data_IF_630605975158
#
_entry.id   IF_630605975158
#
_cell.length_a   1.000
_cell.length_b   1.000
_cell.length_c   1.000
_cell.angle_alpha   90.00
_cell.angle_beta   90.00
_cell.angle_gamma   90.00
#
_symmetry.space_group_name_H-M   'P 1'
#
loop_
_entity.id
_entity.type
_entity.pdbx_description
1 polymer ?
#
# COMPACT_ATOMS: atom_id res chain seq x y z
N UNK A 1 -25.32 -24.88 8.28
CA UNK A 1 -24.27 -24.08 8.98
C UNK A 1 -23.19 -24.09 7.67
N UNK A 2 -23.20 -23.44 6.70
CA UNK A 2 -22.12 -23.57 5.54
C UNK A 2 -20.96 -23.52 6.04
N UNK A 3 -19.42 -23.84 5.90
CA UNK A 3 -18.65 -23.70 5.89
C UNK A 3 -17.92 -22.65 4.68
N UNK A 4 -18.19 -21.41 4.79
CA UNK A 4 -17.32 -20.52 3.66
C UNK A 4 -16.24 -21.41 3.57
N UNK A 5 -15.05 -21.57 2.21
CA UNK A 5 -14.30 -21.60 1.35
C UNK A 5 -13.44 -20.19 1.83
N UNK A 6 -12.59 -20.11 3.06
CA UNK A 6 -11.64 -19.27 3.21
C UNK A 6 -10.31 -19.55 2.07
N UNK A 7 -10.69 -19.35 0.78
CA UNK A 7 -10.04 -18.59 -0.11
C UNK A 7 -8.45 -17.79 0.33
N UNK A 8 -8.03 -17.56 0.96
CA UNK A 8 -7.24 -17.14 1.80
C UNK A 8 -6.08 -16.84 0.38
N UNK A 9 -6.19 -15.80 -0.13
CA UNK A 9 -5.44 -15.65 -1.43
C UNK A 9 -3.81 -14.69 -1.03
N UNK A 10 -3.04 -16.05 -0.56
CA UNK A 10 -1.78 -16.16 0.22
C UNK A 10 -0.87 -15.14 -0.47
N UNK A 11 -1.20 -15.25 -2.07
CA UNK A 11 -0.15 -14.97 -2.87
C UNK A 11 -1.23 -14.11 -4.37
N UNK A 12 -1.00 -13.53 -5.01
CA UNK A 12 -1.53 -12.55 -6.25
C UNK A 12 -0.70 -12.45 -7.13
N UNK A 13 -0.62 -12.61 -8.31
CA UNK A 13 0.42 -11.79 -9.39
C UNK A 13 -0.70 -11.06 -9.76
N UNK A 14 -0.23 -9.80 -10.83
CA UNK A 14 -1.90 -9.18 -11.09
C UNK A 14 -0.44 -8.64 -12.64
N UNK A 15 -1.07 -9.04 -13.75
CA UNK A 15 -0.47 -8.26 -15.17
C UNK A 15 -1.58 -7.21 -15.53
N UNK A 16 -1.19 -5.74 -15.88
CA UNK A 16 -2.31 -4.98 -15.48
C UNK A 16 -1.59 -4.10 -16.95
N UNK A 17 -1.99 -3.94 -18.08
CA UNK A 17 -2.04 -4.08 -18.86
C UNK A 17 -2.98 -2.46 -19.21
N UNK A 18 -2.23 -1.16 -19.25
CA UNK A 18 -3.18 -0.17 -19.27
C UNK A 18 -2.66 0.69 -20.78
N UNK A 19 -3.93 0.75 -22.05
CA UNK A 19 -3.56 1.84 -22.47
C UNK A 19 -4.77 2.73 -23.02
N UNK A 20 -3.53 3.97 -22.81
CA UNK A 20 -3.92 5.64 -22.77
C UNK A 20 -3.96 6.15 -24.14
N UNK A 21 -4.39 7.26 -24.22
CA UNK A 21 -4.40 7.52 -25.90
C UNK A 21 -2.42 8.34 -26.38
N UNK A 22 -1.76 8.39 -25.01
CA UNK A 22 -0.72 8.63 -25.17
C UNK A 22 0.69 6.90 -24.93
N UNK A 23 -0.19 5.68 -24.86
CA UNK A 23 0.89 4.93 -24.95
C UNK A 23 0.23 4.13 -24.04
N UNK A 24 1.28 2.70 -24.23
CA UNK A 24 0.95 1.20 -23.63
C UNK A 24 1.61 1.03 -21.97
N UNK A 25 1.23 0.71 -21.26
CA UNK A 25 2.26 0.42 -19.80
C UNK A 25 1.63 -0.76 -19.66
N UNK A 26 2.45 -1.43 -19.49
CA UNK A 26 2.48 -2.97 -18.80
C UNK A 26 3.41 -2.78 -17.22
N UNK A 27 2.54 -3.49 -16.50
CA UNK A 27 2.78 -3.53 -14.76
C UNK A 27 2.27 -5.01 -14.72
N UNK A 28 3.45 -5.74 -14.19
CA UNK A 28 3.88 -7.03 -13.35
C UNK A 28 3.48 -6.64 -12.20
N UNK A 29 2.59 -6.59 -10.97
CA UNK A 29 2.69 -6.99 -9.53
C UNK A 29 2.97 -8.39 -9.21
N UNK A 30 3.29 -8.22 -7.70
CA UNK A 30 3.29 -9.61 -7.08
C UNK A 30 3.06 -9.12 -5.29
N UNK A 31 2.06 -10.15 -4.76
CA UNK A 31 1.62 -9.53 -3.73
C UNK A 31 1.52 -10.70 -2.37
N UNK A 32 2.11 -10.93 -1.77
CA UNK A 32 1.96 -12.15 -0.71
C UNK A 32 2.07 -12.37 0.58
N UNK A 33 1.72 -12.75 1.24
CA UNK A 33 1.88 -12.73 2.93
C UNK A 33 3.29 -13.65 3.30
N UNK A 34 4.19 -12.71 3.87
CA UNK A 34 5.11 -13.22 4.07
C UNK A 34 5.15 -13.99 5.98
N UNK A 35 4.21 -13.46 6.84
CA UNK A 35 3.77 -14.27 8.50
C UNK A 35 2.61 -13.57 8.33
N UNK A 36 1.81 -14.89 8.92
CA UNK A 36 0.77 -14.64 9.48
C UNK A 36 0.48 -15.96 10.63
N UNK A 37 -0.34 -14.92 11.71
CA UNK A 37 -0.79 -15.70 12.33
C UNK A 37 -2.04 -15.10 12.74
N UNK A 38 -2.41 -15.78 14.02
CA UNK A 38 -4.06 -15.06 14.68
C UNK A 38 -4.25 -13.67 15.38
N UNK A 39 -3.22 -13.52 15.38
CA UNK A 39 -2.66 -11.40 15.53
C UNK A 39 -2.37 -10.74 15.11
N UNK A 40 -1.15 -11.14 13.82
CA UNK A 40 0.04 -10.52 13.43
C UNK A 40 -0.39 -11.31 11.96
N UNK A 41 -0.20 -10.19 10.98
CA UNK A 41 -0.13 -10.34 9.27
C UNK A 41 0.88 -9.65 8.73
N UNK A 42 2.30 -9.88 8.41
CA UNK A 42 2.93 -9.52 7.48
C UNK A 42 2.61 -9.34 5.83
N UNK A 43 2.58 -9.14 4.83
CA UNK A 43 2.52 -8.61 3.44
C UNK A 43 3.81 -8.32 2.91
N UNK A 44 4.48 -8.68 2.00
CA UNK A 44 5.47 -8.47 1.18
C UNK A 44 4.59 -7.88 -0.01
N UNK A 45 4.62 -6.97 -1.04
CA UNK A 45 4.32 -7.19 -2.35
C UNK A 45 5.90 -6.01 -3.00
N UNK A 46 5.84 -6.67 -4.59
CA UNK A 46 6.63 -6.10 -5.12
C UNK A 46 5.79 -5.89 -6.99
N UNK A 47 6.45 -4.70 -7.92
CA UNK A 47 6.00 -4.35 -8.74
C UNK A 47 7.26 -3.93 -10.01
N UNK A 48 6.82 -4.20 -11.40
CA UNK A 48 7.73 -3.99 -12.13
C UNK A 48 6.96 -3.15 -13.39
N UNK A 49 6.83 -2.21 -13.93
CA UNK A 49 6.20 -1.48 -14.59
C UNK A 49 6.87 -0.47 -15.95
N UNK A 50 6.47 -0.75 -16.84
CA UNK A 50 7.24 -0.07 -18.19
C UNK A 50 6.16 0.28 -18.98
N UNK A 51 6.54 1.25 -19.80
CA UNK A 51 5.96 2.02 -20.61
C UNK A 51 6.32 1.46 -22.25
N UNK A 52 5.78 1.35 -23.20
CA UNK A 52 6.47 0.83 -24.42
C UNK A 52 6.14 1.55 -25.34
N UNK A 53 5.53 2.90 -25.18
CA UNK A 53 5.14 3.50 -26.63
C UNK A 53 4.50 5.15 -26.04
N UNK A 54 4.72 6.02 -26.54
CA UNK A 54 6.42 5.84 -26.77
C UNK A 54 7.28 5.76 -25.41
N UNK A 55 8.35 4.91 -26.03
CA UNK A 55 9.31 4.58 -24.96
C UNK A 55 9.58 5.67 -23.61
N UNK A 56 8.52 4.97 -22.33
CA UNK A 56 8.90 5.65 -21.08
C UNK A 56 9.28 4.99 -20.08
N UNK A 57 9.64 5.65 -19.16
CA UNK A 57 10.77 4.99 -18.00
C UNK A 57 9.99 4.07 -17.42
N UNK A 58 10.59 3.16 -17.20
CA UNK A 58 10.56 1.56 -16.31
C UNK A 58 10.69 2.15 -14.91
N UNK A 59 9.47 1.77 -14.04
CA UNK A 59 9.55 1.95 -12.62
C UNK A 59 9.35 0.59 -11.91
N UNK A 60 9.93 0.36 -10.73
CA UNK A 60 10.22 -0.79 -10.04
C UNK A 60 9.58 0.25 -8.16
N UNK A 61 8.86 -1.25 -7.80
CA UNK A 61 9.18 -0.79 -6.41
C UNK A 61 8.46 -2.27 -5.26
N UNK A 62 8.31 -2.14 -4.57
CA UNK A 62 7.96 -3.04 -3.16
C UNK A 62 7.70 -2.06 -1.98
N UNK A 63 6.88 -2.95 -1.06
CA UNK A 63 6.43 -2.60 0.04
C UNK A 63 6.45 -3.63 1.46
N UNK A 64 5.98 -3.50 2.34
CA UNK A 64 5.69 -4.31 3.38
C UNK A 64 4.68 -3.65 4.05
N UNK A 65 4.04 -4.26 4.75
CA UNK A 65 3.06 -3.88 5.32
C UNK A 65 2.68 -5.27 6.88
N UNK A 66 2.84 -4.40 8.00
CA UNK A 66 2.72 -5.32 8.93
C UNK A 66 0.77 -5.11 9.55
N UNK A 67 0.01 -5.59 10.21
CA UNK A 67 -1.50 -5.30 10.84
C UNK A 67 -1.45 -6.48 11.80
N UNK A 68 -1.60 -5.84 12.97
CA UNK A 68 -2.34 -6.51 14.34
C UNK A 68 -3.92 -6.24 14.60
N UNK A 69 -4.34 -7.45 14.02
CA UNK A 69 -5.66 -8.00 14.04
C UNK A 69 -6.43 -7.77 15.31
N UNK A 70 -5.72 -8.01 16.24
CA UNK A 70 -6.82 -7.09 17.07
C UNK A 70 -7.72 -6.12 17.29
N UNK A 71 -6.40 -5.18 17.41
CA UNK A 71 -6.51 -3.43 17.20
C UNK A 71 -6.50 -3.14 16.09
N UNK A 72 -6.70 -3.93 14.85
CA UNK A 72 -6.88 -3.46 13.52
C UNK A 72 -5.87 -2.41 13.10
N UNK A 73 -4.90 -2.42 13.97
CA UNK A 73 -3.55 -1.36 13.45
C UNK A 73 -2.64 -1.86 12.95
N UNK A 74 -2.07 -0.94 11.87
CA UNK A 74 -1.18 -1.60 10.87
C UNK A 74 0.02 -0.39 10.79
N UNK A 75 1.25 -0.97 9.59
CA UNK A 75 1.81 0.17 9.13
C UNK A 75 2.42 -0.72 7.80
N UNK A 76 2.25 0.17 6.84
CA UNK A 76 2.85 0.15 5.47
C UNK A 76 4.28 1.00 5.28
N UNK A 77 5.38 0.26 4.47
CA UNK A 77 6.31 1.04 4.21
C UNK A 77 6.51 0.72 3.02
N UNK A 78 6.83 1.22 1.89
CA UNK A 78 6.62 1.17 0.32
C UNK A 78 7.61 2.12 -0.34
N UNK A 79 8.28 1.47 -1.94
CA UNK A 79 9.44 2.85 -2.13
C UNK A 79 9.49 2.08 -3.44
N UNK A 80 8.92 2.93 -4.77
CA UNK A 80 9.03 3.14 -5.90
C UNK A 80 10.22 3.86 -6.24
N UNK A 81 10.90 3.19 -7.27
CA UNK A 81 11.83 4.19 -8.30
C UNK A 81 11.24 3.98 -9.98
N UNK A 82 11.17 5.33 -10.21
CA UNK A 82 10.77 5.62 -11.77
C UNK A 82 11.90 6.36 -12.57
N UNK A 83 12.63 5.32 -12.76
CA UNK A 83 13.57 5.75 -13.57
C UNK A 83 13.62 7.30 -14.49
N UNK A 84 14.47 7.93 -14.35
CA UNK A 84 14.69 9.25 -15.06
C UNK A 84 13.49 10.44 -14.11
N UNK A 85 12.58 9.91 -13.09
CA UNK A 85 11.42 10.36 -12.23
C UNK A 85 12.31 10.59 -10.90
N UNK A 86 12.43 9.64 -10.10
CA UNK A 86 13.27 9.59 -8.90
C UNK A 86 12.68 8.16 -8.03
N UNK A 87 12.47 8.31 -6.77
CA UNK A 87 12.48 7.38 -5.93
C UNK A 87 10.69 7.99 -4.84
N UNK A 88 10.24 7.63 -4.72
CA UNK A 88 9.23 7.93 -4.05
C UNK A 88 9.17 7.14 -2.36
N UNK A 89 9.23 7.34 -2.09
CA UNK A 89 9.32 6.43 -0.16
C UNK A 89 7.57 7.13 0.39
N UNK A 90 6.88 6.06 0.71
CA UNK A 90 6.08 6.21 1.64
C UNK A 90 5.91 4.93 2.62
N UNK A 91 5.49 5.66 4.18
CA UNK A 91 5.45 5.01 5.05
C UNK A 91 4.05 5.31 5.97
N UNK A 92 3.18 4.49 6.11
CA UNK A 92 1.49 5.10 6.85
C UNK A 92 1.47 3.93 7.90
N UNK A 93 1.00 4.56 8.76
CA UNK A 93 1.13 3.84 10.07
C UNK A 93 -0.50 4.10 10.36
N UNK A 94 -1.62 3.30 10.92
CA UNK A 94 -2.84 3.27 11.41
C UNK A 94 -2.43 2.44 12.88
N UNK A 95 -3.50 2.85 13.94
CA UNK A 95 -3.68 2.54 14.99
C UNK A 95 -5.25 2.71 15.34
N UNK A 96 -6.50 1.91 15.80
CA UNK A 96 -7.34 2.19 16.87
C UNK A 96 -7.15 2.26 17.82
N UNK A 97 -7.63 3.80 18.50
CA UNK A 97 -7.04 4.28 19.42
C UNK A 97 -8.64 3.54 20.59
N UNK A 98 -9.74 3.24 19.80
CA UNK A 98 -10.43 3.30 20.83
C UNK A 98 -11.97 2.66 20.29
N UNK A 99 -12.39 1.76 20.57
CA UNK A 99 -13.77 0.82 20.12
C UNK A 99 -14.94 0.93 21.15
N UNK A 100 -16.02 1.42 20.45
CA UNK A 100 -17.27 1.05 21.53
C UNK A 100 -17.29 -0.82 21.88
N UNK A 101 -18.38 -0.86 22.73
CA UNK A 101 -18.72 -1.94 23.02
C UNK A 101 -19.91 -2.53 22.46
N UNK A 102 -20.68 -1.76 21.68
CA UNK A 102 -21.18 -2.01 20.65
C UNK A 102 -20.74 -2.22 19.30
N UNK A 103 -19.80 -1.47 19.09
CA UNK A 103 -19.06 -1.86 17.83
C UNK A 103 -19.16 -0.04 17.01
N UNK A 104 -20.60 0.28 17.00
CA UNK A 104 -21.10 1.54 16.42
C UNK A 104 -20.17 2.89 16.14
N UNK A 105 -19.30 2.53 16.99
CA UNK A 105 -18.09 4.15 17.37
C UNK A 105 -16.65 3.55 17.23
N UNK A 106 -16.19 4.31 16.53
CA UNK A 106 -14.32 3.77 16.61
C UNK A 106 -13.95 4.93 16.45
N UNK A 107 -12.75 5.40 17.03
CA UNK A 107 -11.81 6.40 17.33
C UNK A 107 -10.26 5.32 16.30
N UNK A 108 -10.24 6.31 15.13
CA UNK A 108 -8.36 5.82 14.83
C UNK A 108 -7.91 7.14 14.76
N UNK A 109 -6.25 6.37 15.10
CA UNK A 109 -4.84 7.66 14.81
C UNK A 109 -4.77 6.93 13.44
N UNK A 110 -4.36 8.28 12.33
CA UNK A 110 -3.62 7.42 10.82
C UNK A 110 -2.23 8.29 11.23
N UNK A 111 -1.05 8.26 10.52
CA UNK A 111 0.13 8.69 10.14
C UNK A 111 0.33 8.55 8.74
N UNK A 112 1.20 9.02 8.11
CA UNK A 112 1.58 9.26 6.92
C UNK A 112 2.49 9.78 6.83
N UNK A 113 4.27 9.67 5.63
CA UNK A 113 5.55 10.40 5.47
C UNK A 113 5.53 9.56 4.11
N UNK A 114 5.13 10.62 3.26
CA UNK A 114 5.80 10.37 1.74
C UNK A 114 6.80 11.48 1.68
N UNK A 115 7.88 10.86 0.76
CA UNK A 115 9.03 11.67 0.08
C UNK A 115 9.79 11.23 -0.88
N UNK A 116 10.00 12.67 -2.19
CA UNK A 116 10.13 12.12 -3.12
C UNK A 116 11.16 12.00 -3.49
N UNK A 117 12.60 11.49 -3.79
CA UNK A 117 13.69 11.58 -3.64
C UNK A 117 14.33 11.92 -5.22
N UNK A 118 15.22 12.77 -5.72
CA UNK A 118 15.70 12.75 -7.08
C UNK A 118 14.80 13.00 -8.42
N UNK A 119 14.82 12.88 -9.43
CA UNK A 119 14.39 13.18 -10.31
C UNK A 119 15.27 15.14 -10.94
N UNK A 120 14.14 15.00 -12.01
CA UNK A 120 15.19 16.33 -13.16
C UNK A 120 14.49 17.64 -12.05
N UNK A 121 13.37 17.42 -11.42
CA UNK A 121 13.11 19.05 -10.68
C UNK A 121 13.52 18.45 -9.28
N UNK A 122 14.59 17.80 -9.08
CA UNK A 122 15.29 17.52 -7.22
C UNK A 122 14.19 17.08 -6.85
N UNK A 123 15.16 16.29 -5.10
CA UNK A 123 13.82 15.84 -4.05
C UNK A 123 12.83 16.67 -3.92
N UNK A 124 11.41 15.94 -3.70
CA UNK A 124 10.74 16.73 -3.70
C UNK A 124 9.96 17.22 -2.46
N UNK A 125 9.28 18.02 -1.72
CA UNK A 125 9.32 18.66 -0.87
C UNK A 125 8.70 17.41 0.34
N UNK A 126 9.34 16.69 1.62
CA UNK A 126 8.34 16.29 2.53
C UNK A 126 7.12 16.47 2.75
N UNK A 127 6.09 15.22 2.09
CA UNK A 127 5.17 15.20 3.02
C UNK A 127 4.80 14.67 3.90
N UNK A 128 4.35 14.51 5.06
CA UNK A 128 3.59 14.09 6.33
C UNK A 128 2.82 14.98 6.82
N UNK A 129 1.61 13.47 7.70
CA UNK A 129 0.39 14.05 8.01
C UNK A 129 0.50 13.27 8.54
N UNK A 130 -1.23 13.45 9.88
CA UNK A 130 -1.59 12.63 10.87
C UNK A 130 -2.83 13.18 11.08
N UNK A 131 -3.42 12.51 11.79
CA UNK A 131 -4.87 12.59 12.31
C UNK A 131 -5.69 11.77 12.62
N UNK A 132 -6.54 12.03 13.42
CA UNK A 132 -8.28 11.05 14.77
C UNK A 132 -8.80 11.41 13.34
N UNK A 133 -9.47 10.04 13.14
CA UNK A 133 -11.32 10.08 12.34
C UNK A 133 -11.86 9.31 13.63
N UNK A 134 -12.83 9.61 13.65
CA UNK A 134 -14.11 9.47 14.44
C UNK A 134 -15.30 8.72 13.50
N UNK A 135 -15.24 7.48 13.54
CA UNK A 135 -16.34 7.05 12.76
C UNK A 135 -17.85 6.37 13.83
N UNK A 136 -18.77 6.68 13.25
CA UNK A 136 -20.31 6.17 13.48
C UNK A 136 -20.85 5.65 13.18
N UNK A 137 -21.38 4.73 12.93
CA UNK A 137 -22.23 3.29 12.57
C UNK A 137 -23.62 3.52 12.78
N UNK A 138 -24.50 4.10 12.27
CA UNK A 138 -26.17 4.08 12.54
C UNK A 138 -26.81 3.25 12.63
#
# INVERSE_FOLDING_TARGET
MVPMPLQRQRRQTTVDVNKNPQGTQVTLGHKGVIFENDKHLVSGEGFVSKQFKPTGPTALGGGVSYEYKPSDSGINLSASNTRGAGTDFSALGNANLWKSRDGNTRVDAYANYDRHYGGPWGTGRLNYGGGIQVSHDF
#
